data_IF_641304329961
#
_entry.id   IF_641304329961
#
_cell.length_a   1.000
_cell.length_b   1.000
_cell.length_c   1.000
_cell.angle_alpha   90.00
_cell.angle_beta   90.00
_cell.angle_gamma   90.00
#
_symmetry.space_group_name_H-M   'P 1'
#
loop_
_entity.id
_entity.type
_entity.pdbx_description
1 polymer ?
#
# COMPACT_ATOMS: atom_id res chain seq x y z
N UNK A 1 17.27 -10.05 -1.56
CA UNK A 1 17.37 -8.76 -0.25
C UNK A 1 16.21 -7.83 -0.43
N UNK A 2 15.61 -7.81 0.15
CA UNK A 2 14.47 -6.47 0.16
C UNK A 2 14.50 -5.30 0.45
N UNK A 3 15.90 -4.95 0.88
CA UNK A 3 16.52 -3.63 1.66
C UNK A 3 17.85 -3.34 0.43
N UNK A 4 17.75 -1.54 -0.29
CA UNK A 4 18.82 -1.47 -0.69
C UNK A 4 18.71 0.05 -0.22
N UNK A 5 20.10 0.22 0.16
CA UNK A 5 20.50 1.60 0.34
C UNK A 5 20.71 2.80 -0.92
N UNK A 6 19.82 3.75 -1.30
CA UNK A 6 20.09 4.62 -2.22
C UNK A 6 20.02 6.22 -1.66
N UNK A 7 21.23 6.45 -2.16
CA UNK A 7 21.48 7.95 -1.49
C UNK A 7 21.16 8.10 -0.31
N UNK A 8 20.15 9.21 0.33
CA UNK A 8 20.27 9.21 2.28
C UNK A 8 19.07 7.99 1.92
N UNK A 9 18.44 7.12 1.31
CA UNK A 9 17.44 6.54 1.85
C UNK A 9 17.18 5.26 1.74
N UNK A 10 16.69 4.55 2.33
CA UNK A 10 16.88 2.84 1.99
C UNK A 10 15.38 2.95 1.76
N UNK A 11 15.31 1.82 0.60
CA UNK A 11 14.44 1.21 0.05
C UNK A 11 14.39 0.10 0.37
N UNK A 12 12.85 -0.14 0.98
CA UNK A 12 12.17 -1.33 1.50
C UNK A 12 11.10 -1.50 0.03
N UNK A 13 11.32 -3.01 -0.66
CA UNK A 13 10.24 -3.63 -1.40
C UNK A 13 10.07 -5.13 -1.15
N UNK A 14 9.30 -5.13 -2.16
CA UNK A 14 8.53 -6.59 -2.20
C UNK A 14 7.56 -6.80 -3.84
N UNK A 15 7.64 -8.20 -4.43
CA UNK A 15 7.58 -8.50 -5.38
C UNK A 15 6.40 -9.06 -5.17
N UNK A 16 5.13 -8.52 -5.97
CA UNK A 16 4.14 -9.72 -5.74
C UNK A 16 3.54 -10.14 -7.31
N UNK A 17 3.68 -11.37 -7.84
CA UNK A 17 3.38 -11.65 -9.30
C UNK A 17 4.65 -10.62 -10.14
N UNK A 18 4.07 -10.01 -10.84
CA UNK A 18 5.03 -8.84 -12.26
C UNK A 18 5.40 -7.48 -11.56
N UNK A 19 4.09 -7.40 -10.14
CA UNK A 19 4.89 -6.34 -9.33
C UNK A 19 5.68 -5.78 -8.28
N UNK A 20 6.40 -4.89 -8.78
CA UNK A 20 7.29 -4.39 -7.65
C UNK A 20 6.46 -3.42 -6.71
N UNK A 21 6.57 -3.53 -5.53
CA UNK A 21 5.94 -2.42 -4.40
C UNK A 21 7.53 -1.99 -3.75
N UNK A 22 7.87 -0.47 -3.21
CA UNK A 22 8.75 -0.04 -2.97
C UNK A 22 8.30 0.94 -2.01
N UNK A 23 8.94 1.40 -0.81
CA UNK A 23 8.62 2.13 -0.16
C UNK A 23 10.29 2.97 -0.04
N UNK A 24 10.35 4.19 0.38
CA UNK A 24 11.80 4.79 0.79
C UNK A 24 10.99 5.82 2.04
N UNK A 25 12.32 5.69 3.06
CA UNK A 25 12.55 5.43 4.46
C UNK A 25 13.75 6.26 4.66
N UNK A 26 13.63 7.14 5.51
CA UNK A 26 14.30 7.21 6.36
C UNK A 26 15.50 6.28 7.48
N UNK A 27 17.08 6.76 7.51
CA UNK A 27 17.47 5.44 8.13
C UNK A 27 16.51 5.25 9.70
N UNK A 28 15.92 5.77 10.02
CA UNK A 28 15.71 6.04 11.54
C UNK A 28 14.53 4.76 11.91
N UNK A 29 13.83 4.57 10.65
CA UNK A 29 12.54 3.60 10.25
C UNK A 29 12.86 1.81 10.41
N UNK A 30 12.13 1.31 11.08
CA UNK A 30 12.29 -0.08 11.13
C UNK A 30 11.36 -0.70 9.80
N UNK A 31 12.47 -1.46 8.80
CA UNK A 31 12.38 -1.80 8.19
C UNK A 31 11.60 -2.88 7.49
N UNK A 32 11.63 -3.59 8.53
CA UNK A 32 10.67 -4.89 8.63
C UNK A 32 8.96 -4.24 9.21
N UNK A 33 8.58 -3.46 9.76
CA UNK A 33 7.34 -2.70 9.83
C UNK A 33 7.10 -1.95 8.56
N UNK A 34 7.79 -1.71 7.90
CA UNK A 34 7.83 -1.14 6.06
C UNK A 34 7.10 -2.17 5.43
N UNK A 35 7.94 -3.44 5.79
CA UNK A 35 8.01 -4.76 4.53
C UNK A 35 6.58 -5.16 4.79
N UNK A 36 6.03 -5.11 6.36
CA UNK A 36 5.05 -5.75 6.79
C UNK A 36 3.77 -4.56 6.25
N UNK A 37 4.08 -3.19 6.66
CA UNK A 37 3.14 -2.52 5.68
C UNK A 37 3.01 -2.31 4.01
N UNK A 38 3.88 -2.82 3.28
CA UNK A 38 3.96 -2.86 1.73
C UNK A 38 3.09 -4.60 1.92
N UNK A 39 2.76 -5.50 2.59
CA UNK A 39 1.93 -6.70 2.57
C UNK A 39 0.48 -6.28 3.04
N UNK A 40 0.65 -5.37 3.80
CA UNK A 40 -1.01 -5.12 4.71
C UNK A 40 -1.43 -4.19 3.66
N UNK A 41 -0.81 -3.61 2.35
CA UNK A 41 -1.50 -2.68 1.55
C UNK A 41 -2.14 -3.43 0.13
N UNK A 42 -1.31 -4.67 0.13
CA UNK A 42 -1.53 -5.97 -1.07
C UNK A 42 -2.48 -6.32 -0.64
N UNK A 43 -2.97 -6.52 0.32
CA UNK A 43 -4.26 -7.59 1.29
C UNK A 43 -5.05 -6.47 1.00
N UNK A 44 -4.65 -5.32 1.63
CA UNK A 44 -6.61 -4.15 1.60
C UNK A 44 -6.77 -4.39 -0.15
N UNK A 45 -5.99 -4.31 -0.86
CA UNK A 45 -6.70 -4.50 -2.06
C UNK A 45 -6.89 -5.53 -2.82
N UNK A 46 -5.90 -6.71 -2.41
CA UNK A 46 -6.93 -7.98 -2.69
C UNK A 46 -8.53 -8.00 -2.07
N UNK A 47 -8.37 -7.54 -0.82
CA UNK A 47 -9.92 -7.50 0.02
C UNK A 47 -11.32 -6.95 -0.79
N UNK A 48 -10.35 -6.12 -1.30
CA UNK A 48 -11.53 -4.70 -2.06
C UNK A 48 -11.95 -5.35 -3.45
N UNK A 49 -10.63 -6.25 -4.18
CA UNK A 49 -11.25 -6.03 -5.74
C UNK A 49 -11.32 -7.86 -5.75
N UNK A 50 -10.90 -8.38 -5.18
CA UNK A 50 -11.46 -10.33 -4.85
C UNK A 50 -10.63 -11.22 -5.53
N UNK A 51 -9.56 -11.61 -5.32
CA UNK A 51 -8.25 -11.54 -6.48
C UNK A 51 -7.42 -10.70 -6.98
N UNK A 52 -6.90 -9.32 -6.69
CA UNK A 52 -6.58 -8.88 -7.11
C UNK A 52 -5.69 -8.99 -8.58
N UNK A 53 -5.14 -8.21 -9.42
CA UNK A 53 -4.18 -8.51 -10.43
C UNK A 53 -3.59 -7.07 -10.86
N UNK A 54 -2.31 -7.13 -11.26
CA UNK A 54 -1.90 -5.38 -11.90
C UNK A 54 -2.94 -4.93 -12.84
N UNK A 55 -3.78 -5.53 -13.49
CA UNK A 55 -4.87 -4.86 -14.40
C UNK A 55 -5.74 -4.35 -13.28
N UNK A 56 -6.17 -4.71 -12.54
CA UNK A 56 -7.03 -4.16 -11.38
C UNK A 56 -6.93 -2.75 -10.85
N UNK A 57 -5.59 -2.95 -10.53
CA UNK A 57 -4.89 -1.51 -10.01
C UNK A 57 -4.79 -0.35 -11.02
N UNK A 58 -3.94 -1.00 -12.05
CA UNK A 58 -4.51 -0.10 -13.53
C UNK A 58 -5.47 0.56 -14.19
N UNK A 59 -6.35 -0.13 -13.90
CA UNK A 59 -8.15 0.41 -14.59
C UNK A 59 -8.69 1.38 -13.42
N UNK A 60 -8.28 1.04 -11.95
CA UNK A 60 -9.02 2.09 -10.69
C UNK A 60 -7.77 2.10 -9.66
N UNK A 61 -6.49 3.31 -10.62
CA UNK A 61 -5.57 3.76 -9.77
C UNK A 61 -5.86 4.71 -9.05
N UNK A 62 -7.38 5.67 -9.13
CA UNK A 62 -8.12 6.33 -8.19
C UNK A 62 -8.34 5.40 -7.11
N UNK A 63 -8.99 4.56 -6.81
CA UNK A 63 -8.74 3.99 -5.59
C UNK A 63 -8.02 3.19 -5.25
N UNK A 64 -6.70 3.00 -5.81
CA UNK A 64 -5.74 2.55 -5.02
C UNK A 64 -4.97 3.55 -4.65
N UNK A 65 -5.15 4.95 -5.24
CA UNK A 65 -4.64 6.20 -4.17
C UNK A 65 -5.48 6.62 -2.88
N UNK A 66 -7.09 6.36 -2.90
CA UNK A 66 -7.55 6.37 -1.96
C UNK A 66 -7.76 5.78 -0.81
N UNK A 67 -7.16 4.11 -1.17
CA UNK A 67 -6.54 3.16 0.02
C UNK A 67 -5.43 3.88 0.92
N UNK A 68 -4.77 4.21 -0.23
CA UNK A 68 -3.18 4.72 0.53
C UNK A 68 -3.29 5.43 1.26
N UNK A 69 -3.95 7.00 0.41
CA UNK A 69 -4.03 8.44 1.48
C UNK A 69 -4.64 8.01 2.67
N UNK A 70 -5.69 6.75 3.22
CA UNK A 70 -6.71 6.47 4.34
C UNK A 70 -5.50 5.56 5.33
N UNK A 71 -4.50 5.08 4.44
CA UNK A 71 -3.14 4.62 5.14
C UNK A 71 -2.26 5.07 5.40
N UNK A 72 -1.89 6.38 5.19
CA UNK A 72 -0.44 7.17 5.03
C UNK A 72 -0.84 8.31 4.69
N UNK A 73 -0.83 9.53 6.28
CA UNK A 73 -0.81 10.55 5.76
C UNK A 73 0.79 11.39 6.30
N UNK A 74 0.84 12.64 5.66
CA UNK A 74 2.33 13.39 6.03
C UNK A 74 3.85 12.20 5.88
N UNK A 75 3.50 11.30 5.61
CA UNK A 75 4.55 10.02 5.09
C UNK A 75 4.68 9.81 6.65
N UNK A 76 3.67 9.55 7.47
CA UNK A 76 3.47 8.64 8.56
C UNK A 76 2.07 7.27 8.11
N UNK A 77 2.49 6.14 8.63
CA UNK A 77 1.33 5.02 9.05
C UNK A 77 0.01 5.67 9.74
N UNK A 78 -1.00 5.56 9.41
CA UNK A 78 -2.02 6.48 10.43
C UNK A 78 -3.25 5.36 10.29
N UNK A 79 -3.72 4.77 9.80
CA UNK A 79 -4.35 3.32 9.78
C UNK A 79 -3.82 2.10 9.41
N UNK A 80 -4.44 0.87 9.69
CA UNK A 80 -3.83 -0.36 9.87
C UNK A 80 -5.10 -1.37 9.58
N UNK A 81 -6.39 -0.86 10.10
CA UNK A 81 -7.36 -1.92 10.08
C UNK A 81 -7.70 -1.95 8.45
N UNK A 82 -7.92 -2.98 7.91
CA UNK A 82 -8.44 -3.15 6.35
C UNK A 82 -9.81 -2.38 6.70
N UNK A 83 -10.31 -2.97 7.89
CA UNK A 83 -12.27 -2.70 7.50
C UNK A 83 -12.48 -1.26 7.78
N UNK A 84 -11.75 -0.30 8.59
CA UNK A 84 -11.98 1.21 8.18
C UNK A 84 -11.38 1.65 6.91
N UNK A 85 -9.67 1.06 6.51
CA UNK A 85 -9.75 1.98 5.22
C UNK A 85 -10.48 1.47 4.20
N UNK A 86 -10.74 0.74 4.17
CA UNK A 86 -11.93 0.17 2.92
C UNK A 86 -13.68 0.51 3.10
N UNK A 87 -14.02 1.00 4.62
CA UNK A 87 -15.12 1.40 4.90
C UNK A 87 -15.45 2.74 4.36
N UNK A 88 -14.80 3.93 4.03
CA UNK A 88 -14.83 5.12 2.82
C UNK A 88 -15.13 4.45 1.87
N UNK A 89 -14.13 4.24 1.24
CA UNK A 89 -14.30 3.09 -0.35
C UNK A 89 -15.67 2.75 -0.40
N UNK A 90 -15.99 1.99 0.27
CA UNK A 90 -17.16 1.46 0.33
C UNK A 90 -18.43 2.05 -0.05
N UNK A 91 -18.24 3.17 0.76
CA UNK A 91 -19.22 4.23 0.22
C UNK A 91 -19.24 5.29 -0.95
N UNK A 92 -18.42 5.25 -1.36
CA UNK A 92 -18.56 6.04 -2.40
C UNK A 92 -18.36 5.49 -3.53
N UNK A 93 -18.27 3.44 -3.30
CA UNK A 93 -18.73 2.67 -4.80
C UNK A 93 -20.55 2.73 -4.61
N UNK A 94 -20.86 3.33 -3.50
CA UNK A 94 -22.63 3.15 -3.39
C UNK A 94 -22.83 4.09 -3.86
N UNK A 95 -22.29 5.36 -3.79
CA UNK A 95 -22.79 6.60 -4.11
C UNK A 95 -22.68 7.27 -5.95
N UNK A 96 -22.25 5.86 -6.43
CA UNK A 96 -21.35 6.02 -8.02
C UNK A 96 -22.39 5.03 -9.03
#
# INVERSE_FOLDING_TARGET
CSFVEHRNYKIVYRRYASLFFLVGVDDDENELAILEFIHLLVETMDRHFGNVCELDIMFHLEKAHFMLEEMVMNGCIVETSKSNILAPIQLMDKTS
#
